data_IF_108859539098
#
_entry.id   IF_108859539098
#
_cell.length_a   1.000
_cell.length_b   1.000
_cell.length_c   1.000
_cell.angle_alpha   90.00
_cell.angle_beta   90.00
_cell.angle_gamma   90.00
#
_symmetry.space_group_name_H-M   'P 1'
#
loop_
_entity.id
_entity.type
_entity.pdbx_description
1 polymer ?
#
# COMPACT_ATOMS: atom_id res chain seq x y z
N UNK A 1 19.93 -30.47 -56.18
CA UNK A 1 20.30 -29.31 -55.69
C UNK A 1 20.00 -27.76 -56.09
N UNK A 2 19.11 -27.44 -55.21
CA UNK A 2 18.69 -26.73 -54.07
C UNK A 2 17.34 -26.91 -53.74
N UNK A 3 17.22 -27.42 -52.32
CA UNK A 3 15.81 -27.60 -51.61
C UNK A 3 16.36 -26.27 -50.44
N UNK A 4 15.35 -25.52 -50.09
CA UNK A 4 15.56 -24.72 -48.60
C UNK A 4 15.88 -23.25 -49.32
N UNK A 5 14.50 -21.97 -49.65
CA UNK A 5 14.38 -21.07 -49.19
C UNK A 5 13.05 -20.56 -49.32
N UNK A 6 12.14 -21.07 -48.45
CA UNK A 6 11.14 -20.70 -47.87
C UNK A 6 10.60 -21.22 -46.28
N UNK A 7 11.42 -21.31 -45.28
CA UNK A 7 11.63 -21.10 -43.62
C UNK A 7 12.18 -20.33 -43.06
N UNK A 8 12.05 -19.46 -43.34
CA UNK A 8 12.68 -18.15 -42.68
C UNK A 8 11.91 -17.34 -41.96
N UNK A 9 10.50 -16.75 -42.74
CA UNK A 9 9.91 -15.60 -42.05
C UNK A 9 9.02 -16.04 -40.62
N UNK A 10 8.87 -17.70 -40.57
CA UNK A 10 8.02 -18.06 -39.73
C UNK A 10 8.83 -18.14 -37.82
N UNK A 11 10.44 -18.29 -38.20
CA UNK A 11 10.98 -18.02 -36.81
C UNK A 11 10.95 -16.54 -36.01
N UNK A 12 10.94 -15.25 -36.63
CA UNK A 12 11.10 -14.39 -36.43
C UNK A 12 10.26 -13.86 -35.31
N UNK A 13 8.84 -13.85 -35.64
CA UNK A 13 7.76 -13.35 -35.33
C UNK A 13 7.62 -14.41 -33.49
N UNK A 14 7.84 -15.84 -33.43
CA UNK A 14 7.70 -16.65 -32.27
C UNK A 14 8.83 -16.04 -31.31
N UNK A 15 10.02 -15.58 -31.39
CA UNK A 15 11.02 -14.64 -30.44
C UNK A 15 10.94 -14.04 -30.18
N UNK A 16 10.38 -12.72 -30.94
CA UNK A 16 10.26 -11.38 -30.59
C UNK A 16 9.05 -11.39 -29.13
N UNK A 17 8.08 -12.93 -29.21
CA UNK A 17 7.11 -13.21 -28.60
C UNK A 17 8.00 -13.53 -27.29
N UNK A 18 9.00 -13.99 -27.04
CA UNK A 18 9.55 -14.46 -26.16
C UNK A 18 10.53 -13.48 -24.56
N UNK A 19 10.37 -12.66 -25.13
CA UNK A 19 11.05 -11.33 -24.20
C UNK A 19 10.09 -10.11 -24.11
N UNK A 20 8.73 -10.54 -24.19
CA UNK A 20 8.07 -9.58 -23.50
C UNK A 20 7.83 -10.49 -22.25
N UNK A 21 8.79 -10.35 -20.88
CA UNK A 21 7.99 -10.19 -19.80
C UNK A 21 6.87 -9.84 -19.17
N UNK A 22 5.88 -10.20 -19.55
CA UNK A 22 5.04 -9.89 -19.15
C UNK A 22 4.48 -10.13 -17.76
N UNK A 23 5.56 -8.91 -16.90
CA UNK A 23 5.26 -9.31 -15.43
C UNK A 23 3.27 -8.51 -15.74
N UNK A 24 2.57 -9.68 -15.52
CA UNK A 24 1.10 -9.17 -14.61
C UNK A 24 1.99 -8.99 -13.52
N UNK A 25 1.82 -7.48 -13.26
CA UNK A 25 1.68 -6.88 -11.76
C UNK A 25 0.37 -7.09 -11.83
N UNK A 26 0.11 -8.51 -10.99
CA UNK A 26 -0.97 -8.36 -10.12
C UNK A 26 -1.20 -7.42 -9.26
N UNK A 27 -2.28 -6.99 -9.51
CA UNK A 27 -2.88 -5.90 -8.61
C UNK A 27 -3.79 -6.53 -7.77
N UNK A 28 -2.70 -6.25 -6.16
CA UNK A 28 -3.45 -6.42 -5.27
C UNK A 28 -4.56 -5.95 -4.56
N UNK A 29 -5.66 -6.44 -4.23
CA UNK A 29 -6.86 -5.61 -3.65
C UNK A 29 -6.60 -6.39 -2.63
N UNK A 30 -6.86 -4.67 -1.35
CA UNK A 30 -6.84 -4.90 0.00
C UNK A 30 -7.66 -5.46 0.13
N UNK A 31 -7.67 -6.63 1.35
CA UNK A 31 -8.98 -7.05 1.84
C UNK A 31 -9.85 -6.45 2.83
N UNK A 32 -11.19 -6.87 3.49
CA UNK A 32 -11.30 -5.81 4.40
C UNK A 32 -10.72 -6.11 5.83
N UNK A 33 -10.40 -6.92 5.75
CA UNK A 33 -9.25 -7.25 7.26
C UNK A 33 -7.99 -6.33 7.36
N UNK A 34 -7.98 -6.48 5.85
CA UNK A 34 -6.58 -5.22 5.53
C UNK A 34 -6.61 -3.87 6.25
N UNK A 35 -7.80 -3.62 5.79
CA UNK A 35 -8.41 -2.18 6.05
C UNK A 35 -8.65 -2.05 6.95
N UNK A 36 -9.25 -2.95 7.71
CA UNK A 36 -9.37 -2.68 9.83
C UNK A 36 -7.92 -2.56 10.30
N UNK A 37 -6.70 -3.52 10.49
CA UNK A 37 -5.82 -3.18 10.69
C UNK A 37 -4.74 -1.76 10.33
N UNK A 38 -5.14 -1.21 9.66
CA UNK A 38 -4.62 0.71 9.55
C UNK A 38 -6.05 1.28 9.84
N UNK A 39 -7.04 1.26 9.84
CA UNK A 39 -8.14 2.16 10.41
C UNK A 39 -7.41 3.39 11.71
N UNK A 40 -7.18 2.20 12.44
CA UNK A 40 -6.65 2.76 14.02
C UNK A 40 -5.58 3.95 13.47
N UNK A 41 -5.06 4.33 12.58
CA UNK A 41 -4.24 5.13 12.32
C UNK A 41 -5.01 6.01 10.76
N UNK A 42 -6.14 6.02 10.53
CA UNK A 42 -6.74 7.20 10.54
C UNK A 42 -7.37 8.05 11.48
N UNK A 43 -7.71 9.21 11.26
CA UNK A 43 -8.35 9.95 11.80
C UNK A 43 -9.80 9.90 12.55
N UNK A 44 -10.84 9.31 11.60
CA UNK A 44 -11.98 8.73 12.43
C UNK A 44 -11.57 7.95 13.16
N UNK A 45 -11.53 6.82 12.74
CA UNK A 45 -11.21 5.57 13.45
C UNK A 45 -10.49 5.41 14.62
N UNK A 46 -9.39 6.99 15.25
CA UNK A 46 -9.08 7.22 16.03
C UNK A 46 -10.26 8.09 16.94
N UNK A 47 -10.86 9.27 16.38
CA UNK A 47 -12.05 9.96 16.77
C UNK A 47 -13.06 8.91 17.67
N UNK A 48 -13.32 7.33 16.85
CA UNK A 48 -14.19 6.32 17.68
C UNK A 48 -13.75 6.20 18.72
N UNK A 49 -12.23 5.73 18.57
CA UNK A 49 -11.88 5.18 20.04
C UNK A 49 -11.78 6.35 21.55
N UNK A 50 -11.57 7.18 21.10
CA UNK A 50 -11.25 8.13 21.54
C UNK A 50 -12.56 9.02 22.32
N UNK A 51 -13.38 8.95 22.33
CA UNK A 51 -14.71 8.69 22.80
C UNK A 51 -15.21 7.89 23.70
N UNK A 52 -13.96 7.01 24.25
CA UNK A 52 -13.75 6.15 25.60
C UNK A 52 -12.76 6.30 26.09
N UNK A 53 -11.64 7.10 25.90
CA UNK A 53 -10.49 7.18 26.37
C UNK A 53 -10.82 8.74 27.39
N UNK A 54 -10.34 8.91 28.67
CA UNK A 54 -9.76 9.91 29.08
C UNK A 54 -8.74 10.56 28.09
N UNK A 55 -8.57 12.13 28.79
CA UNK A 55 -7.64 12.93 27.80
C UNK A 55 -6.55 12.25 28.33
N UNK A 56 -6.02 11.71 29.22
CA UNK A 56 -4.58 11.43 29.52
C UNK A 56 -4.59 10.17 29.02
N UNK A 57 -5.36 9.18 28.76
CA UNK A 57 -5.08 7.70 27.81
C UNK A 57 -5.24 7.96 26.52
N UNK A 58 -6.17 9.21 25.77
CA UNK A 58 -5.87 9.40 24.41
C UNK A 58 -4.59 10.30 24.59
N UNK A 59 -4.29 11.47 25.24
CA UNK A 59 -2.42 11.67 24.91
C UNK A 59 -1.42 10.44 24.95
N UNK A 60 -1.50 9.66 25.78
CA UNK A 60 -0.28 8.64 25.44
C UNK A 60 -0.48 7.93 24.72
N UNK A 61 -1.47 7.11 23.84
CA UNK A 61 -1.57 6.93 22.80
C UNK A 61 -1.38 7.42 21.78
N UNK A 62 -1.59 8.90 21.31
CA UNK A 62 -1.40 9.85 20.56
C UNK A 62 0.12 10.11 20.27
N UNK A 63 0.66 10.49 21.23
CA UNK A 63 2.62 10.06 21.45
C UNK A 63 3.13 9.22 20.72
N UNK A 64 2.07 7.73 20.75
CA UNK A 64 3.32 6.98 20.13
C UNK A 64 3.00 6.39 18.76
N UNK A 65 1.39 7.01 18.11
CA UNK A 65 1.18 6.89 16.74
C UNK A 65 1.08 7.83 15.81
N UNK A 66 1.28 7.54 15.07
CA UNK A 66 1.48 8.75 13.50
C UNK A 66 0.20 8.28 12.74
N UNK A 67 -1.19 9.09 11.61
CA UNK A 67 -1.75 8.84 11.39
C UNK A 67 -1.90 9.25 9.86
N UNK A 68 -2.66 8.80 9.11
CA UNK A 68 -2.96 9.41 7.73
C UNK A 68 -3.70 11.25 7.91
N UNK A 69 -3.36 11.71 7.03
CA UNK A 69 -3.61 12.70 6.37
C UNK A 69 -5.43 12.89 6.71
N UNK A 70 -5.30 13.70 8.16
CA UNK A 70 -7.01 14.05 8.11
C UNK A 70 -8.21 14.60 7.15
N UNK A 71 -7.86 15.15 6.32
CA UNK A 71 -8.13 15.89 4.88
C UNK A 71 -8.33 14.66 4.08
N UNK A 72 -8.08 13.90 3.98
CA UNK A 72 -8.47 12.42 2.85
C UNK A 72 -9.77 11.15 3.58
N UNK A 73 -10.26 11.36 2.91
CA UNK A 73 -11.20 10.41 2.93
C UNK A 73 -10.69 8.77 3.29
N UNK A 74 -11.99 7.99 3.66
CA UNK A 74 -11.30 6.48 4.16
C UNK A 74 -11.09 6.17 2.77
N UNK A 75 -11.84 6.15 1.55
CA UNK A 75 -11.52 5.57 0.43
C UNK A 75 -10.38 6.03 -0.40
N UNK A 76 -10.19 7.57 -0.47
CA UNK A 76 -8.84 7.89 -0.72
C UNK A 76 -7.55 7.05 0.03
N UNK A 77 -7.66 7.06 1.48
CA UNK A 77 -6.25 6.43 2.13
C UNK A 77 -6.21 4.90 2.32
N UNK A 78 -7.85 3.93 1.42
CA UNK A 78 -7.67 2.62 0.88
C UNK A 78 -6.98 2.67 -0.59
N UNK A 79 -7.08 3.45 -0.96
CA UNK A 79 -6.49 3.64 -2.79
C UNK A 79 -4.75 3.56 -2.22
N UNK A 80 -4.32 4.80 -1.83
CA UNK A 80 -3.19 5.60 -1.61
C UNK A 80 -2.68 4.09 -1.09
N UNK A 81 -3.23 3.58 0.24
CA UNK A 81 -1.98 2.78 0.76
C UNK A 81 -2.47 1.23 -0.09
N UNK A 82 -3.36 0.89 -0.83
CA UNK A 82 -3.61 -0.37 -2.06
C UNK A 82 -2.33 0.11 -3.27
N UNK A 83 -2.11 1.17 -3.63
CA UNK A 83 -1.42 1.59 -4.51
C UNK A 83 0.01 1.48 -3.99
N UNK A 84 0.39 2.40 -2.51
CA UNK A 84 2.06 1.85 -2.47
C UNK A 84 2.02 0.72 -2.01
N UNK A 85 0.99 -0.44 -1.24
CA UNK A 85 1.20 -1.62 -1.32
C UNK A 85 1.96 -2.06 -2.89
N UNK A 86 1.27 -2.11 -3.55
CA UNK A 86 1.50 -2.44 -5.21
C UNK A 86 2.91 -2.36 -5.82
N UNK A 87 3.00 -0.83 -5.40
CA UNK A 87 4.35 -0.27 -5.75
C UNK A 87 5.60 -1.29 -5.38
N UNK A 88 5.63 -1.38 -3.88
CA UNK A 88 6.49 -1.98 -3.05
C UNK A 88 6.93 -3.78 -3.00
N UNK A 89 5.44 -4.06 -3.47
CA UNK A 89 5.45 -5.92 -3.29
C UNK A 89 6.18 -5.70 -4.71
N UNK A 90 5.84 -5.27 -5.81
CA UNK A 90 6.34 -5.34 -7.46
C UNK A 90 7.64 -5.19 -7.24
N UNK A 91 8.19 -4.23 -6.32
CA UNK A 91 9.77 -4.15 -5.98
C UNK A 91 10.36 -5.24 -5.02
N UNK A 92 9.57 -6.19 -4.57
CA UNK A 92 10.37 -7.06 -3.91
C UNK A 92 10.54 -6.68 -2.87
N UNK A 93 9.91 -5.82 -1.87
CA UNK A 93 10.05 -5.07 -0.58
C UNK A 93 9.34 -6.08 0.31
N UNK A 94 10.05 -5.85 1.44
CA UNK A 94 9.67 -6.54 2.53
C UNK A 94 9.76 -5.79 3.90
N UNK A 95 9.22 -6.03 5.12
CA UNK A 95 9.23 -5.01 6.23
C UNK A 95 8.95 -3.45 5.89
N UNK A 96 9.31 -2.87 7.10
CA UNK A 96 8.63 -1.15 6.99
C UNK A 96 9.26 -0.59 5.85
N UNK A 97 8.49 -0.12 4.77
CA UNK A 97 8.98 0.63 3.94
C UNK A 97 8.21 2.45 4.03
N UNK A 98 8.60 3.24 3.31
CA UNK A 98 7.70 4.67 3.00
C UNK A 98 7.99 4.97 1.64
N UNK A 99 7.11 5.35 1.35
CA UNK A 99 6.37 5.83 -0.38
C UNK A 99 6.03 6.88 -0.63
N UNK A 100 6.18 7.70 -1.16
CA UNK A 100 4.91 8.79 -1.54
C UNK A 100 3.86 8.05 -2.20
N UNK A 101 2.64 8.80 -2.36
CA UNK A 101 1.54 8.27 -3.22
C UNK A 101 1.30 9.46 -3.03
N UNK A 102 0.90 10.21 -4.45
CA UNK A 102 -0.33 11.46 -4.57
C UNK A 102 0.28 12.49 -3.74
N UNK A 103 1.29 12.82 -3.53
CA UNK A 103 2.01 13.72 -2.41
C UNK A 103 1.70 13.62 -0.53
N UNK A 104 1.37 12.10 -0.59
CA UNK A 104 1.25 11.63 1.02
C UNK A 104 2.28 10.32 1.16
N UNK A 105 2.63 10.65 2.27
CA UNK A 105 3.80 9.42 3.06
C UNK A 105 2.72 8.40 3.40
N UNK A 106 3.63 7.15 2.98
CA UNK A 106 3.05 6.24 3.19
C UNK A 106 3.76 4.97 3.72
N UNK A 107 3.30 4.76 5.03
CA UNK A 107 4.32 3.99 5.23
C UNK A 107 3.67 2.58 5.56
N UNK A 108 4.50 1.21 4.94
CA UNK A 108 3.76 0.32 4.54
C UNK A 108 4.55 -0.84 5.17
N UNK A 109 4.07 -1.61 6.54
CA UNK A 109 4.58 -2.90 6.61
C UNK A 109 4.23 -4.10 5.67
N UNK A 110 5.36 -4.94 5.36
CA UNK A 110 4.62 -5.80 4.10
C UNK A 110 5.53 -6.91 4.92
N UNK A 111 5.06 -8.29 5.36
CA UNK A 111 5.44 -9.71 5.99
C UNK A 111 6.45 -10.22 5.10
N UNK A 112 7.07 -11.02 5.64
CA UNK A 112 8.72 -12.01 4.80
C UNK A 112 8.38 -12.83 3.82
N UNK A 113 6.56 -13.07 3.80
CA UNK A 113 5.93 -13.89 2.74
C UNK A 113 5.57 -12.87 1.59
N UNK A 114 5.57 -11.44 1.53
CA UNK A 114 4.94 -10.74 1.04
C UNK A 114 3.55 -10.49 0.77
N UNK A 115 2.57 -10.88 2.26
CA UNK A 115 2.05 -9.99 2.30
C UNK A 115 1.11 -9.01 3.04
N UNK A 116 0.47 -8.21 3.12
CA UNK A 116 -0.03 -6.81 3.42
C UNK A 116 0.04 -7.39 5.39
N UNK A 117 0.31 -6.69 5.85
CA UNK A 117 0.48 -6.35 7.29
C UNK A 117 -0.44 -5.22 8.09
N UNK A 118 0.10 -3.90 7.55
CA UNK A 118 -0.26 -2.84 8.10
C UNK A 118 -0.24 -1.39 7.24
N UNK A 119 -0.69 -0.15 7.40
CA UNK A 119 0.03 0.99 6.65
C UNK A 119 -0.51 2.38 7.73
N UNK A 120 0.09 3.27 7.31
CA UNK A 120 -0.02 4.32 8.58
C UNK A 120 0.98 5.53 7.67
N UNK A 121 0.29 7.09 7.77
CA UNK A 121 0.56 8.22 7.71
C UNK A 121 1.92 8.58 8.41
N UNK A 122 2.61 9.76 8.40
CA UNK A 122 3.44 10.50 8.86
C UNK A 122 2.85 11.63 10.41
N UNK A 123 1.40 11.82 10.29
CA UNK A 123 0.50 13.07 10.96
C UNK A 123 0.86 12.71 12.60
N UNK A 124 0.87 13.75 13.18
CA UNK A 124 0.95 13.22 14.56
C UNK A 124 -0.70 14.52 14.88
N UNK A 125 -1.09 13.98 15.69
CA UNK A 125 -2.72 14.52 16.40
C UNK A 125 -2.28 14.53 17.92
N UNK A 126 -3.25 15.63 18.54
CA UNK A 126 -3.20 15.79 20.05
C UNK A 126 -4.59 15.45 20.66
N UNK A 127 -4.82 15.73 21.64
CA UNK A 127 -6.08 15.71 22.36
C UNK A 127 -7.04 16.46 21.57
N UNK A 128 -6.69 17.94 21.52
CA UNK A 128 -7.33 19.05 21.70
C UNK A 128 -8.04 18.70 19.96
N UNK A 129 -7.19 17.91 18.86
CA UNK A 129 -7.71 17.46 17.80
C UNK A 129 -9.53 16.42 17.46
N UNK A 130 -9.97 15.94 18.95
CA UNK A 130 -10.54 14.88 19.44
C UNK A 130 -11.65 15.63 20.45
N UNK A 131 -11.37 16.75 20.56
CA UNK A 131 -12.08 17.31 21.89
C UNK A 131 -12.85 18.72 21.72
#
# INVERSE_FOLDING_TARGET
QNIAEDVAEGSIKNEIKKNIVQESTEVFTLSKNNIQYFKKHTFDGMAEQAKYLTDENLAKKLKKTTFFNKDLSEERIIQYTQEAYNILRNQGKTGLNSIEVNGEIINVCIKTDGTFDTAYGIYKYDVKDFR
#
